data_IF_031138200580
#
_entry.id   IF_031138200580
#
_cell.length_a   1.000
_cell.length_b   1.000
_cell.length_c   1.000
_cell.angle_alpha   90.00
_cell.angle_beta   90.00
_cell.angle_gamma   90.00
#
_symmetry.space_group_name_H-M   'P 1'
#
loop_
_entity.id
_entity.type
_entity.pdbx_description
1 polymer ?
#
# COMPACT_ATOMS: atom_id res chain seq x y z
N UNK A 1 -8.17 0.51 -2.90
CA UNK A 1 -9.38 1.50 -2.46
C UNK A 1 -8.35 3.09 -1.59
N UNK A 2 -8.38 2.08 -0.61
CA UNK A 2 -8.27 3.07 0.92
C UNK A 2 -6.91 4.25 0.88
N UNK A 3 -5.82 4.02 0.19
CA UNK A 3 -4.79 4.68 -0.52
C UNK A 3 -5.44 5.48 -1.28
N UNK A 4 -6.13 5.09 -2.18
CA UNK A 4 -7.00 6.71 -2.80
C UNK A 4 -7.95 7.20 -2.63
N UNK A 5 -8.96 6.69 -1.49
CA UNK A 5 -9.55 7.68 -0.89
C UNK A 5 -8.87 8.43 0.33
N UNK A 6 -7.52 8.01 0.60
CA UNK A 6 -6.89 9.08 1.54
C UNK A 6 -6.34 9.85 0.67
N UNK A 7 -5.80 9.43 -0.33
CA UNK A 7 -5.16 10.69 -1.20
C UNK A 7 -6.43 11.69 -1.45
N UNK A 8 -7.44 11.06 -2.06
CA UNK A 8 -8.44 11.89 -2.24
C UNK A 8 -9.23 12.95 -1.34
N UNK A 9 -8.81 12.64 0.07
CA UNK A 9 -8.95 13.47 1.17
C UNK A 9 -7.73 14.10 1.55
N UNK A 10 -6.96 14.43 1.45
CA UNK A 10 -6.02 15.13 1.13
C UNK A 10 -6.24 16.28 0.63
N UNK A 11 -6.78 16.58 -0.30
CA UNK A 11 -7.57 17.78 -1.02
C UNK A 11 -6.47 18.40 -2.02
N UNK A 12 -5.53 17.94 -2.62
CA UNK A 12 -4.42 18.04 -3.29
C UNK A 12 -4.39 18.71 -4.52
N UNK A 13 -5.73 18.60 -4.75
CA UNK A 13 -5.77 18.52 -6.50
C UNK A 13 -5.05 17.61 -7.23
N UNK A 14 -4.83 16.72 -6.90
CA UNK A 14 -3.71 15.27 -7.84
C UNK A 14 -5.36 14.71 -8.42
N UNK A 15 -5.08 14.49 -9.91
CA UNK A 15 -5.62 13.40 -10.88
C UNK A 15 -5.82 12.22 -10.19
N UNK A 16 -6.74 11.53 -9.76
CA UNK A 16 -6.91 10.40 -9.21
C UNK A 16 -7.46 9.32 -10.02
N UNK A 17 -7.36 8.17 -10.52
CA UNK A 17 -8.04 7.05 -10.94
C UNK A 17 -7.77 5.87 -10.10
N UNK A 18 -9.46 5.21 -10.30
CA UNK A 18 -9.22 3.50 -9.82
C UNK A 18 -9.73 2.85 -11.06
N UNK A 19 -8.86 1.84 -10.39
CA UNK A 19 -8.97 0.90 -11.63
C UNK A 19 -9.18 -0.24 -10.61
N UNK A 20 -9.90 -1.60 -11.36
CA UNK A 20 -11.04 -2.50 -10.65
C UNK A 20 -11.67 -3.12 -11.00
N UNK A 21 -11.90 -4.21 -10.52
CA UNK A 21 -13.08 -4.96 -10.81
C UNK A 21 -14.40 -5.23 -9.78
N UNK A 22 -15.28 -4.93 -9.88
CA UNK A 22 -16.16 -5.21 -8.70
C UNK A 22 -18.02 -6.05 -8.98
N UNK A 23 -18.47 -6.61 -7.85
CA UNK A 23 -19.65 -7.69 -8.82
C UNK A 23 -21.03 -6.84 -8.74
N UNK A 24 -21.63 -7.34 -9.37
CA UNK A 24 -22.68 -6.45 -9.44
C UNK A 24 -23.95 -6.23 -8.33
N UNK A 25 -23.42 -5.69 -7.27
CA UNK A 25 -24.33 -6.15 -5.81
C UNK A 25 -24.43 -4.52 -5.08
N UNK A 26 -24.69 -4.47 -3.99
CA UNK A 26 -24.81 -3.35 -3.41
C UNK A 26 -23.39 -2.99 -2.72
N UNK A 27 -22.59 -3.60 -2.67
CA UNK A 27 -20.85 -3.16 -2.51
C UNK A 27 -20.24 -2.78 -3.31
N UNK A 28 -20.21 -3.26 -4.46
CA UNK A 28 -19.97 -2.59 -5.52
C UNK A 28 -20.71 -1.20 -6.07
N UNK A 29 -22.46 -0.82 -5.27
CA UNK A 29 -22.66 0.32 -5.81
C UNK A 29 -22.23 1.22 -4.45
N UNK A 30 -21.74 0.90 -3.37
CA UNK A 30 -21.01 1.73 -2.52
C UNK A 30 -19.43 1.89 -2.83
N UNK A 31 -19.00 1.11 -3.65
CA UNK A 31 -17.92 1.25 -4.16
C UNK A 31 -17.90 2.53 -5.21
N UNK A 32 -18.66 2.67 -6.23
CA UNK A 32 -19.01 3.64 -7.07
C UNK A 32 -19.46 5.02 -6.28
N UNK A 33 -20.24 4.86 -5.12
CA UNK A 33 -20.70 6.01 -4.75
C UNK A 33 -19.43 6.64 -4.12
N UNK A 34 -18.42 5.71 -3.83
CA UNK A 34 -17.58 6.48 -2.63
C UNK A 34 -16.48 7.44 -3.64
N UNK A 35 -16.39 6.61 -4.65
CA UNK A 35 -15.16 7.12 -5.93
C UNK A 35 -16.06 8.50 -6.62
N UNK A 36 -17.21 8.75 -7.12
CA UNK A 36 -17.34 9.61 -6.77
C UNK A 36 -18.01 10.83 -6.17
N UNK A 37 -18.32 10.59 -4.90
CA UNK A 37 -18.10 11.34 -3.84
C UNK A 37 -17.13 12.31 -3.82
N UNK A 38 -15.72 11.24 -3.64
CA UNK A 38 -14.50 12.00 -3.72
C UNK A 38 -13.77 12.39 -4.59
N UNK A 39 -14.82 12.16 -6.05
CA UNK A 39 -14.05 13.13 -7.05
C UNK A 39 -12.84 12.20 -7.84
N UNK A 40 -12.72 10.54 -7.47
CA UNK A 40 -12.20 9.63 -8.37
C UNK A 40 -12.31 9.25 -9.31
N UNK A 41 -11.58 9.44 -10.69
CA UNK A 41 -12.22 9.00 -11.69
C UNK A 41 -12.12 7.35 -11.85
N UNK A 42 -13.20 6.90 -12.18
CA UNK A 42 -13.48 5.87 -12.20
C UNK A 42 -14.66 4.62 -13.46
N UNK A 43 -13.80 5.40 -14.45
CA UNK A 43 -13.98 4.72 -16.16
C UNK A 43 -13.60 3.46 -16.05
N UNK A 44 -12.34 3.04 -15.30
CA UNK A 44 -11.57 1.88 -15.08
C UNK A 44 -12.24 0.60 -14.65
N UNK A 45 -13.30 1.24 -13.24
CA UNK A 45 -13.89 0.23 -12.48
C UNK A 45 -14.75 -0.34 -13.12
N UNK A 46 -14.39 -1.81 -13.74
CA UNK A 46 -15.40 -3.11 -14.24
C UNK A 46 -16.40 -3.62 -13.54
N UNK A 47 -17.49 -4.11 -13.67
CA UNK A 47 -18.63 -4.80 -13.12
C UNK A 47 -18.62 -6.33 -13.70
N UNK A 48 -18.29 -7.26 -12.39
CA UNK A 48 -18.84 -8.64 -13.51
C UNK A 48 -20.06 -9.42 -12.50
N UNK A 49 -20.69 -10.04 -13.25
CA UNK A 49 -21.71 -11.19 -12.69
C UNK A 49 -21.11 -12.23 -12.29
N UNK A 50 -20.04 -12.71 -12.50
CA UNK A 50 -19.25 -14.12 -12.31
C UNK A 50 -18.54 -14.27 -10.48
N UNK A 51 -18.56 -13.24 -9.78
CA UNK A 51 -18.14 -13.33 -8.58
C UNK A 51 -19.06 -11.56 -8.01
N UNK A 52 -19.01 -11.59 -6.85
CA UNK A 52 -19.67 -10.80 -5.67
C UNK A 52 -18.51 -9.84 -5.76
N UNK A 53 -18.57 -8.24 -4.95
CA UNK A 53 -17.83 -7.67 -5.18
C UNK A 53 -16.69 -8.03 -3.84
N UNK A 54 -15.30 -7.69 -3.56
CA UNK A 54 -14.17 -8.34 -2.74
C UNK A 54 -14.54 -7.60 -1.33
N UNK A 55 -14.83 -8.21 -0.53
CA UNK A 55 -14.77 -8.20 1.11
C UNK A 55 -14.32 -8.19 2.32
N UNK A 56 -13.91 -7.73 3.42
CA UNK A 56 -12.96 -8.17 4.09
C UNK A 56 -14.27 -7.44 5.56
N UNK A 57 -14.02 -9.14 6.37
CA UNK A 57 -14.89 -8.42 7.69
C UNK A 57 -13.64 -8.68 8.36
N UNK A 58 -13.44 -7.55 9.94
CA UNK A 58 -12.37 -7.27 10.33
C UNK A 58 -13.02 -7.20 11.80
N UNK A 59 -13.14 -8.49 12.47
CA UNK A 59 -12.51 -8.39 13.77
C UNK A 59 -11.80 -7.91 15.11
N UNK A 60 -11.81 -6.81 15.55
CA UNK A 60 -10.76 -6.22 16.64
C UNK A 60 -11.01 -7.12 18.42
N UNK A 61 -10.53 -7.60 18.70
CA UNK A 61 -10.63 -7.84 20.40
C UNK A 61 -10.55 -6.88 21.10
N UNK A 62 -9.99 -6.66 22.25
CA UNK A 62 -10.18 -5.75 23.31
C UNK A 62 -8.70 -5.19 23.57
N UNK A 63 -7.96 -6.42 23.24
CA UNK A 63 -6.45 -6.06 23.37
C UNK A 63 -5.52 -5.75 21.77
N UNK A 64 -6.84 -5.22 20.88
CA UNK A 64 -6.42 -4.50 19.39
C UNK A 64 -5.68 -5.38 18.17
N UNK A 65 -6.00 -6.59 18.73
CA UNK A 65 -5.33 -8.01 17.76
C UNK A 65 -7.01 -8.17 17.11
N UNK A 66 -6.15 -8.17 15.44
CA UNK A 66 -7.59 -8.08 14.59
C UNK A 66 -7.48 -9.72 14.36
N UNK A 67 -8.69 -9.90 13.32
CA UNK A 67 -8.34 -11.66 12.89
C UNK A 67 -9.72 -10.98 11.31
N UNK A 68 -9.09 -11.35 10.28
CA UNK A 68 -9.63 -10.85 8.95
C UNK A 68 -10.37 -12.17 8.35
N UNK A 69 -11.97 -11.66 8.10
CA UNK A 69 -12.40 -12.85 7.29
C UNK A 69 -12.49 -12.39 5.84
N UNK A 70 -11.66 -12.89 5.01
CA UNK A 70 -11.55 -12.29 3.82
C UNK A 70 -12.15 -13.32 2.51
N UNK A 71 -13.23 -12.55 1.91
CA UNK A 71 -13.66 -12.96 0.30
C UNK A 71 -13.04 -12.13 -0.55
N UNK A 72 -12.38 -12.90 -1.71
CA UNK A 72 -12.25 -12.24 -2.92
C UNK A 72 -12.94 -11.71 -3.43
N UNK A 73 -13.71 -12.42 -3.99
CA UNK A 73 -14.85 -12.04 -4.90
C UNK A 73 -14.16 -11.72 -6.35
N UNK A 74 -14.36 -10.23 -6.59
CA UNK A 74 -14.13 -9.86 -8.33
C UNK A 74 -12.70 -10.01 -7.99
N UNK A 75 -12.34 -9.42 -6.76
CA UNK A 75 -10.99 -9.42 -6.85
C UNK A 75 -9.55 -10.14 -7.62
N UNK A 76 -10.23 -11.76 -7.57
CA UNK A 76 -9.59 -12.57 -8.14
C UNK A 76 -9.48 -13.09 -9.68
N UNK A 77 -10.56 -11.95 -9.86
CA UNK A 77 -11.10 -12.13 -11.61
C UNK A 77 -10.11 -10.99 -12.47
N UNK A 78 -9.84 -9.91 -11.09
CA UNK A 78 -8.96 -9.03 -12.08
C UNK A 78 -7.75 -9.63 -12.86
N UNK A 79 -7.44 -8.82 -13.90
CA UNK A 79 -6.06 -9.25 -14.59
C UNK A 79 -5.78 -8.43 -16.03
N UNK A 80 -4.94 -8.92 -16.90
CA UNK A 80 -4.47 -7.81 -17.16
C UNK A 80 -4.78 -6.79 -18.28
N UNK A 81 -5.92 -7.19 -18.90
CA UNK A 81 -7.03 -6.30 -19.95
C UNK A 81 -7.24 -5.44 -19.35
N UNK A 82 -8.00 -5.34 -18.18
CA UNK A 82 -8.78 -4.50 -16.68
C UNK A 82 -7.38 -3.14 -17.59
N UNK A 83 -6.34 -3.01 -17.01
CA UNK A 83 -4.77 -2.05 -17.80
C UNK A 83 -4.83 -1.23 -18.57
N UNK A 84 -5.74 -2.39 -20.26
CA UNK A 84 -4.88 -2.01 -21.03
C UNK A 84 -4.73 -0.52 -21.84
N UNK A 85 -5.90 0.38 -21.51
CA UNK A 85 -6.20 1.73 -21.64
C UNK A 85 -6.11 2.54 -20.56
N UNK A 86 -5.06 2.74 -19.99
CA UNK A 86 -5.16 3.78 -18.53
C UNK A 86 -4.37 4.97 -19.34
N UNK A 87 -4.85 6.21 -18.87
CA UNK A 87 -4.26 7.43 -19.12
C UNK A 87 -2.87 7.42 -18.72
N UNK A 88 -1.99 7.71 -19.69
CA UNK A 88 -0.80 7.74 -19.10
C UNK A 88 -0.20 8.79 -18.62
N UNK A 89 -1.22 10.22 -18.39
CA UNK A 89 -0.95 11.37 -17.78
C UNK A 89 -0.82 11.82 -16.27
N UNK A 90 -1.25 10.18 -15.69
CA UNK A 90 -0.87 9.87 -14.51
C UNK A 90 0.62 9.82 -13.94
N UNK A 91 1.27 9.97 -13.36
CA UNK A 91 2.65 9.51 -12.73
C UNK A 91 2.73 8.53 -12.42
N UNK A 92 1.75 8.18 -10.83
CA UNK A 92 2.18 6.71 -10.39
C UNK A 92 0.97 5.40 -10.27
N UNK A 93 1.61 4.56 -11.07
CA UNK A 93 0.68 3.65 -10.75
C UNK A 93 0.93 2.56 -9.63
N UNK A 94 0.20 2.32 -8.81
CA UNK A 94 -0.23 1.28 -7.47
C UNK A 94 -0.97 0.52 -7.28
N UNK A 95 -0.06 -0.63 -7.46
CA UNK A 95 -0.85 -1.99 -7.28
C UNK A 95 -0.93 -2.43 -5.59
N UNK A 96 -2.53 -2.59 -5.27
CA UNK A 96 -2.29 -3.31 -4.04
C UNK A 96 -3.62 -4.47 -4.35
N UNK A 97 -3.36 -5.56 -3.73
CA UNK A 97 -2.56 -6.26 -3.31
C UNK A 97 -1.77 -7.46 -3.49
N UNK A 98 -0.62 -7.91 -3.80
CA UNK A 98 -0.28 -9.45 -3.98
C UNK A 98 -0.77 -10.40 -3.00
N UNK A 99 -0.69 -11.53 -3.51
CA UNK A 99 -1.43 -12.66 -2.81
C UNK A 99 -3.16 -12.39 -2.36
N UNK A 100 -3.43 -11.44 -2.98
CA UNK A 100 -5.17 -10.98 -3.14
C UNK A 100 -5.42 -11.07 -4.15
N UNK A 101 -4.85 -11.41 -5.67
CA UNK A 101 -5.22 -10.97 -6.70
C UNK A 101 -5.34 -11.93 -8.00
N UNK A 102 -5.44 -13.43 -7.71
CA UNK A 102 -5.68 -15.07 -7.47
C UNK A 102 -5.04 -14.74 -9.82
N UNK A 103 -5.83 -14.04 -10.50
CA UNK A 103 -5.25 -13.73 -11.79
C UNK A 103 -3.86 -13.19 -11.90
N UNK A 104 -3.62 -11.88 -11.21
CA UNK A 104 -2.51 -11.39 -11.45
C UNK A 104 -1.54 -12.08 -10.73
N UNK A 105 -1.74 -13.32 -9.94
CA UNK A 105 -0.91 -13.62 -9.09
C UNK A 105 -0.35 -15.18 -9.99
N UNK A 106 -1.31 -15.60 -10.80
CA UNK A 106 -0.57 -16.42 -11.65
C UNK A 106 0.42 -16.45 -12.42
N UNK A 107 1.34 -17.61 -12.57
CA UNK A 107 3.05 -17.68 -12.78
C UNK A 107 2.48 -16.96 -14.60
N UNK A 108 3.66 -16.01 -14.89
CA UNK A 108 4.21 -16.02 -16.29
C UNK A 108 5.25 -16.31 -17.12
N UNK A 109 5.37 -17.03 -18.15
CA UNK A 109 7.06 -17.33 -18.53
C UNK A 109 7.77 -16.65 -18.72
N UNK A 110 7.50 -15.16 -19.19
CA UNK A 110 8.61 -14.34 -19.47
C UNK A 110 8.75 -13.67 -18.01
N UNK A 111 7.80 -13.10 -17.39
CA UNK A 111 8.25 -11.71 -15.95
C UNK A 111 8.18 -13.19 -14.87
N UNK A 112 7.47 -14.12 -14.81
CA UNK A 112 7.69 -14.69 -13.55
C UNK A 112 6.21 -14.85 -13.02
N UNK A 113 5.25 -13.75 -12.81
CA UNK A 113 4.23 -13.41 -12.28
C UNK A 113 3.47 -12.63 -13.41
N UNK A 114 2.01 -12.79 -13.52
CA UNK A 114 1.09 -11.59 -14.49
C UNK A 114 1.37 -10.55 -14.03
N UNK A 115 0.97 -10.27 -12.33
CA UNK A 115 1.77 -9.02 -11.59
C UNK A 115 2.68 -8.33 -11.98
N UNK A 116 3.68 -8.56 -12.16
CA UNK A 116 5.28 -8.41 -12.75
C UNK A 116 5.42 -7.85 -14.07
N UNK A 117 4.32 -8.87 -14.98
CA UNK A 117 4.30 -8.39 -16.47
C UNK A 117 3.33 -7.04 -15.96
N UNK A 118 2.40 -6.86 -15.53
CA UNK A 118 1.56 -6.04 -15.29
C UNK A 118 2.77 -4.78 -14.75
N UNK A 119 3.12 -4.43 -14.06
CA UNK A 119 3.96 -3.55 -13.46
C UNK A 119 5.47 -3.51 -14.45
N UNK A 120 5.70 -4.11 -15.00
CA UNK A 120 6.63 -4.10 -16.25
C UNK A 120 6.14 -3.21 -17.44
N UNK A 121 4.45 -3.45 -17.68
CA UNK A 121 3.75 -2.35 -19.18
C UNK A 121 3.29 -1.42 -18.56
N UNK A 122 3.41 -1.09 -17.44
CA UNK A 122 2.47 0.09 -16.51
C UNK A 122 4.19 0.55 -16.82
N UNK A 123 5.17 0.40 -16.60
CA UNK A 123 6.69 1.35 -16.66
C UNK A 123 6.92 1.47 -17.90
N UNK A 124 6.76 0.76 -18.72
CA UNK A 124 6.68 0.55 -20.53
C UNK A 124 6.05 2.05 -21.06
N UNK A 125 4.96 2.28 -20.17
CA UNK A 125 3.90 3.33 -20.64
C UNK A 125 4.18 4.31 -20.26
N UNK A 126 5.34 4.87 -19.09
CA UNK A 126 5.67 6.05 -18.53
C UNK A 126 5.07 6.14 -17.23
N UNK A 127 4.80 5.21 -16.61
CA UNK A 127 4.38 5.34 -14.63
C UNK A 127 5.52 4.55 -14.08
N UNK A 128 5.71 5.47 -13.06
CA UNK A 128 6.35 5.02 -12.04
C UNK A 128 5.32 4.44 -11.13
N UNK A 129 6.36 3.02 -11.16
CA UNK A 129 5.39 2.12 -10.46
C UNK A 129 5.27 1.43 -8.38
N UNK A 130 4.49 1.32 -8.15
CA UNK A 130 4.63 1.07 -6.75
C UNK A 130 3.66 -0.12 -6.04
N UNK A 131 3.96 -0.79 -5.05
CA UNK A 131 3.44 -1.96 -4.46
C UNK A 131 2.80 -1.97 -3.41
N UNK A 132 2.21 -2.06 -2.66
CA UNK A 132 1.87 -2.92 -1.40
C UNK A 132 1.50 -3.99 -1.28
N UNK A 133 1.80 -4.73 -0.30
CA UNK A 133 1.57 -6.43 0.09
C UNK A 133 0.27 -6.29 1.05
N UNK A 134 0.13 -7.70 1.25
CA UNK A 134 -0.59 -8.15 2.01
C UNK A 134 0.18 -9.07 2.78
N UNK A 135 -0.01 -9.10 4.80
CA UNK A 135 0.76 -9.80 5.77
C UNK A 135 0.04 -11.20 5.59
N UNK A 136 1.05 -12.20 5.41
CA UNK A 136 0.71 -13.28 5.35
C UNK A 136 1.29 -14.34 5.93
N UNK A 137 1.82 -14.84 7.08
CA UNK A 137 2.86 -15.44 8.33
C UNK A 137 2.81 -16.51 7.55
N UNK A 138 4.01 -17.03 7.44
CA UNK A 138 4.21 -18.43 6.52
C UNK A 138 3.66 -18.98 5.07
N UNK A 139 3.30 -17.90 4.43
CA UNK A 139 2.82 -18.29 3.13
C UNK A 139 3.93 -18.85 1.81
N UNK A 140 3.84 -20.16 1.98
CA UNK A 140 4.93 -20.11 0.83
C UNK A 140 5.25 -19.71 -0.25
N UNK A 141 4.22 -18.90 -1.08
CA UNK A 141 3.82 -18.21 -2.05
C UNK A 141 4.66 -16.77 -2.12
N UNK A 142 4.76 -16.59 -0.97
CA UNK A 142 5.08 -14.57 -0.66
C UNK A 142 6.39 -14.33 -1.49
N UNK A 143 7.88 -15.38 -1.16
CA UNK A 143 8.82 -14.69 -2.24
C UNK A 143 8.92 -15.22 -3.53
N UNK A 144 8.46 -16.30 -4.12
CA UNK A 144 7.74 -16.68 -5.46
C UNK A 144 7.35 -15.48 -5.72
N UNK A 145 6.18 -14.78 -5.62
CA UNK A 145 5.46 -13.89 -6.24
C UNK A 145 5.36 -12.06 -6.14
N UNK A 146 6.62 -12.15 -4.83
CA UNK A 146 6.86 -10.82 -4.85
C UNK A 146 8.13 -10.54 -5.66
N UNK A 147 9.22 -11.26 -5.60
CA UNK A 147 10.71 -11.12 -5.60
C UNK A 147 10.70 -11.02 -7.39
N UNK A 148 9.82 -11.53 -8.48
CA UNK A 148 9.67 -11.05 -9.86
C UNK A 148 8.95 -9.71 -9.83
N UNK A 149 8.37 -8.90 -9.05
CA UNK A 149 7.71 -7.25 -9.46
C UNK A 149 8.44 -6.68 -9.09
N UNK A 150 9.87 -7.34 -7.80
CA UNK A 150 10.61 -5.77 -7.54
C UNK A 150 11.51 -5.27 -8.31
N UNK A 151 11.77 -5.87 -9.61
CA UNK A 151 12.58 -5.33 -10.57
C UNK A 151 12.00 -4.54 -11.18
N UNK A 152 10.54 -3.97 -11.31
CA UNK A 152 9.39 -3.73 -12.26
C UNK A 152 9.10 -2.65 -10.97
N UNK A 153 9.37 -2.51 -9.61
CA UNK A 153 8.89 -1.51 -9.14
C UNK A 153 10.12 -0.54 -9.00
N UNK A 154 9.37 1.13 -8.76
CA UNK A 154 9.85 2.74 -8.14
C UNK A 154 9.94 2.79 -7.50
N UNK A 155 8.95 2.40 -6.21
CA UNK A 155 8.14 2.41 -4.74
C UNK A 155 8.14 1.55 -4.51
N UNK A 156 8.47 0.54 -3.46
CA UNK A 156 7.84 -0.12 -2.68
C UNK A 156 7.65 0.38 -1.01
N UNK A 157 6.54 0.23 -0.27
CA UNK A 157 6.22 0.44 0.65
C UNK A 157 5.21 -0.80 1.94
N UNK A 158 5.82 -1.64 2.24
CA UNK A 158 5.85 -2.95 3.47
C UNK A 158 5.65 -2.43 4.67
N UNK A 159 5.24 -3.46 5.35
CA UNK A 159 5.86 -3.22 7.16
C UNK A 159 6.50 -4.39 7.68
N UNK A 160 6.98 -4.20 8.69
CA UNK A 160 7.94 -5.04 9.45
C UNK A 160 8.07 -6.40 9.18
N UNK A 161 6.63 -6.90 9.06
CA UNK A 161 6.09 -8.25 9.23
C UNK A 161 6.24 -9.06 7.59
N UNK A 162 5.74 -8.24 7.05
CA UNK A 162 5.83 -8.31 5.42
C UNK A 162 7.45 -8.70 4.82
N UNK A 163 7.94 -7.48 5.80
CA UNK A 163 9.75 -7.19 5.56
C UNK A 163 10.44 -8.86 5.83
N UNK A 164 9.98 -9.00 6.98
CA UNK A 164 10.19 -10.22 8.01
C UNK A 164 10.30 -11.25 6.71
N UNK A 165 8.99 -12.04 6.39
CA UNK A 165 8.39 -12.93 5.64
C UNK A 165 9.70 -12.87 3.99
N UNK A 166 9.73 -11.72 3.52
CA UNK A 166 10.72 -11.67 2.22
C UNK A 166 12.29 -12.16 3.02
N UNK A 167 12.63 -11.45 3.77
CA UNK A 167 14.57 -11.33 4.26
C UNK A 167 14.34 -12.68 4.75
N UNK A 168 13.40 -13.50 5.61
CA UNK A 168 14.06 -14.33 6.74
C UNK A 168 14.33 -13.86 8.05
N UNK A 169 14.43 -12.43 8.05
CA UNK A 169 15.08 -11.95 9.50
C UNK A 169 14.14 -11.81 10.11
N UNK A 170 14.93 -12.05 11.82
CA UNK A 170 13.91 -11.72 12.86
C UNK A 170 13.82 -10.05 12.71
N UNK A 171 12.93 -9.41 12.39
CA UNK A 171 12.70 -8.02 12.30
C UNK A 171 12.04 -7.44 14.10
N UNK A 172 12.09 -8.28 14.76
CA UNK A 172 11.74 -7.55 16.23
C UNK A 172 12.48 -8.35 17.59
N UNK A 173 13.14 -7.57 17.78
CA UNK A 173 13.97 -8.40 19.52
C UNK A 173 13.05 -8.76 20.34
N UNK A 174 13.24 -10.02 21.07
CA UNK A 174 12.85 -10.67 22.29
C UNK A 174 12.25 -9.53 22.67
N UNK A 175 12.29 -8.34 23.07
CA UNK A 175 11.64 -7.65 24.13
C UNK A 175 10.82 -6.68 23.46
N UNK A 176 10.41 -6.85 21.81
CA UNK A 176 9.46 -7.01 21.31
C UNK A 176 9.42 -5.37 20.31
N UNK A 177 10.74 -4.33 20.61
CA UNK A 177 11.26 -3.42 20.02
C UNK A 177 11.75 -3.88 18.55
N UNK A 178 11.25 -3.20 17.39
CA UNK A 178 11.96 -3.32 16.47
C UNK A 178 13.03 -3.23 16.03
N UNK A 179 14.08 -4.59 15.86
CA UNK A 179 15.02 -4.50 15.35
C UNK A 179 15.83 -4.14 13.62
N UNK A 180 16.12 -2.93 14.62
CA UNK A 180 16.42 -1.30 13.32
C UNK A 180 17.28 -1.92 12.24
N UNK A 181 18.68 -2.95 12.60
CA UNK A 181 19.55 -3.40 11.93
C UNK A 181 18.82 -4.28 11.13
N UNK A 182 18.16 -5.11 11.50
CA UNK A 182 17.65 -6.25 10.02
C UNK A 182 16.04 -5.51 9.48
N UNK A 183 15.55 -4.26 9.62
CA UNK A 183 14.70 -3.58 9.26
C UNK A 183 15.92 -2.78 8.09
N UNK A 184 17.06 -2.07 8.12
CA UNK A 184 17.90 -1.95 7.05
C UNK A 184 18.42 -2.88 6.34
N UNK A 185 18.71 -4.01 7.00
CA UNK A 185 19.29 -5.50 5.84
C UNK A 185 18.39 -5.53 5.20
N UNK A 186 16.93 -5.75 5.11
CA UNK A 186 15.85 -6.16 4.78
C UNK A 186 15.63 -5.08 3.58
N UNK A 187 15.65 -3.90 3.71
CA UNK A 187 15.37 -2.76 2.66
C UNK A 187 16.73 -2.76 2.13
N UNK A 188 17.77 -2.88 2.28
CA UNK A 188 19.11 -2.93 1.50
C UNK A 188 18.60 -4.62 0.27
N UNK A 189 17.98 -5.68 1.02
CA UNK A 189 17.86 -6.63 0.11
C UNK A 189 16.82 -6.55 -0.85
N UNK A 190 16.28 -5.56 -0.61
CA UNK A 190 14.62 -5.46 -1.61
C UNK A 190 15.36 -4.41 -2.78
N UNK A 191 15.65 -3.39 -2.50
CA UNK A 191 16.85 -2.69 -3.18
C UNK A 191 17.63 -3.75 -4.57
N UNK A 192 18.22 -4.11 -4.01
CA UNK A 192 19.44 -5.25 -4.33
C UNK A 192 18.67 -5.92 -4.82
N UNK A 193 17.57 -6.52 -4.81
CA UNK A 193 16.75 -7.51 -5.42
C UNK A 193 15.74 -6.29 -6.71
N UNK A 194 15.82 -5.14 -7.10
CA UNK A 194 15.51 -4.58 -8.22
C UNK A 194 14.52 -3.78 -7.51
N UNK A 195 14.09 -3.13 -6.65
CA UNK A 195 13.19 -1.64 -6.26
C UNK A 195 14.58 -0.27 -6.86
N UNK A 196 13.79 0.44 -7.68
CA UNK A 196 14.69 1.40 -8.22
C UNK A 196 14.91 2.78 -7.27
N UNK A 197 14.11 3.04 -6.56
CA UNK A 197 14.15 4.20 -6.00
C UNK A 197 14.30 4.59 -4.72
N UNK A 198 12.96 3.77 -4.07
CA UNK A 198 12.46 3.66 -2.62
C UNK A 198 11.72 2.49 -2.08
N UNK A 199 12.27 2.05 -1.18
CA UNK A 199 12.06 1.22 -0.33
C UNK A 199 12.05 1.50 1.08
N UNK A 200 10.56 1.66 1.58
CA UNK A 200 10.09 2.15 3.00
C UNK A 200 9.39 0.95 3.60
N UNK A 201 9.77 0.40 5.06
CA UNK A 201 9.69 -0.73 5.78
C UNK A 201 9.25 0.27 6.98
N UNK A 202 7.72 0.27 7.65
CA UNK A 202 7.34 0.90 8.65
C UNK A 202 6.70 0.01 9.78
N UNK A 203 6.71 0.31 10.58
CA UNK A 203 6.18 -0.47 12.02
C UNK A 203 5.59 0.66 13.34
N UNK A 204 4.64 0.37 14.04
CA UNK A 204 4.11 1.25 14.78
C UNK A 204 5.07 2.29 15.74
N UNK A 205 6.55 2.00 15.86
CA UNK A 205 7.58 2.62 16.37
C UNK A 205 8.57 3.87 15.90
N UNK A 206 8.46 3.29 13.98
CA UNK A 206 8.41 4.26 12.81
C UNK A 206 8.54 3.76 11.32
N UNK A 207 9.96 4.31 10.73
CA UNK A 207 9.99 3.45 9.21
C UNK A 207 11.59 3.87 9.28
N UNK A 208 11.92 2.87 8.35
CA UNK A 208 13.16 2.86 7.68
C UNK A 208 12.69 2.99 6.39
N UNK A 209 13.31 4.45 5.75
CA UNK A 209 13.70 4.65 4.15
C UNK A 209 15.24 4.03 4.07
N UNK A 210 15.13 3.67 2.95
CA UNK A 210 16.34 3.47 1.68
C UNK A 210 16.05 3.88 0.58
N UNK A 211 17.57 4.38 -0.52
CA UNK A 211 17.57 4.82 -1.51
C UNK A 211 18.75 4.12 -2.07
N UNK A 212 19.11 4.10 -3.43
CA UNK A 212 20.26 3.14 -4.17
C UNK A 212 21.23 4.51 -4.08
N UNK A 213 20.94 5.88 -3.74
CA UNK A 213 22.47 6.92 -3.65
C UNK A 213 22.63 7.60 -3.20
N UNK A 214 21.51 8.12 -1.59
CA UNK A 214 21.99 8.24 -0.35
C UNK A 214 21.87 7.53 0.85
N UNK A 215 21.64 5.97 0.68
CA UNK A 215 21.37 4.98 2.05
C UNK A 215 20.07 4.87 2.68
N UNK A 216 20.12 4.83 3.95
CA UNK A 216 18.64 4.57 5.04
C UNK A 216 19.20 5.83 6.07
N UNK A 217 18.03 5.77 6.23
CA UNK A 217 17.41 6.24 7.44
C UNK A 217 16.21 5.75 8.39
N UNK A 218 16.44 5.76 9.36
CA UNK A 218 15.41 5.43 10.50
C UNK A 218 14.36 7.25 11.03
N UNK A 219 13.46 7.51 10.65
CA UNK A 219 11.99 8.34 10.94
C UNK A 219 11.34 7.51 12.20
N UNK A 220 11.49 8.13 13.54
CA UNK A 220 9.96 7.66 14.66
C UNK A 220 9.34 8.49 14.13
N UNK A 221 7.99 7.17 14.57
CA UNK A 221 6.66 7.74 14.79
C UNK A 221 6.34 9.00 16.13
N UNK A 222 5.61 9.55 15.57
CA UNK A 222 4.82 10.78 17.21
C UNK A 222 3.88 9.45 17.45
N UNK A 223 4.46 9.00 18.84
CA UNK A 223 3.39 7.86 19.82
C UNK A 223 2.46 8.44 19.82
N UNK A 224 1.35 7.87 19.77
CA UNK A 224 -0.38 8.00 20.71
C UNK A 224 -0.05 7.17 21.89
N UNK A 225 -0.63 7.35 22.61
CA UNK A 225 -1.08 6.59 23.80
C UNK A 225 -2.25 5.90 23.31
N UNK A 226 -1.84 4.27 24.00
CA UNK A 226 -2.79 3.24 23.67
C UNK A 226 -4.89 3.85 23.69
N UNK A 227 -4.73 4.67 24.58
CA UNK A 227 -6.45 5.24 25.03
C UNK A 227 -6.78 6.18 23.77
N UNK A 228 -5.71 6.51 22.72
CA UNK A 228 -6.47 7.47 21.97
C UNK A 228 -5.99 7.03 20.62
N UNK A 229 -5.32 5.46 20.24
CA UNK A 229 -6.18 4.61 19.33
C UNK A 229 -7.52 4.35 19.40
N UNK A 230 -8.00 4.57 18.51
CA UNK A 230 -9.61 3.75 18.43
C UNK A 230 -9.64 2.97 17.53
N UNK A 231 -8.85 3.25 16.28
CA UNK A 231 -8.91 1.87 15.11
C UNK A 231 -7.36 1.69 14.41
N UNK A 232 -6.97 0.18 14.04
CA UNK A 232 -5.63 0.35 13.48
C UNK A 232 -6.04 -0.30 11.95
N UNK A 233 -7.19 -0.29 11.40
CA UNK A 233 -7.53 -0.50 10.35
C UNK A 233 -7.21 0.72 8.83
N UNK A 234 -6.42 0.17 8.43
CA UNK A 234 -6.20 1.04 7.54
C UNK A 234 -4.99 2.13 7.49
N UNK A 235 -4.40 1.83 8.82
CA UNK A 235 -3.05 2.64 8.99
C UNK A 235 -2.00 2.53 8.05
N UNK A 236 -1.43 1.50 7.39
CA UNK A 236 -0.89 0.66 6.62
C UNK A 236 -1.32 1.63 4.96
N UNK A 237 -2.32 1.59 4.41
CA UNK A 237 -2.77 2.39 3.55
C UNK A 237 -2.39 3.72 3.51
N UNK A 238 -2.89 4.11 4.76
CA UNK A 238 -2.93 5.26 4.84
C UNK A 238 -1.70 6.19 4.69
N UNK A 239 -0.42 5.49 5.76
CA UNK A 239 0.98 5.67 5.59
C UNK A 239 1.49 5.41 3.93
N UNK A 240 0.99 4.87 2.87
CA UNK A 240 1.42 4.34 1.94
C UNK A 240 0.99 5.66 0.68
N UNK A 241 -0.78 6.00 1.26
CA UNK A 241 -0.96 6.87 0.58
C UNK A 241 0.12 8.85 1.14
N UNK A 242 0.04 8.77 2.09
CA UNK A 242 1.45 10.14 2.59
C UNK A 242 2.52 9.68 1.73
N UNK A 243 3.31 8.79 1.57
CA UNK A 243 4.57 8.09 1.32
C UNK A 243 4.51 8.44 -0.45
N UNK A 244 3.43 7.94 -1.24
CA UNK A 244 3.44 8.23 -2.24
C UNK A 244 3.02 9.30 -2.98
N UNK A 245 2.33 9.91 -2.63
CA UNK A 245 1.81 11.84 -2.42
C UNK A 245 3.63 12.49 -2.70
N UNK A 246 4.33 12.05 -1.70
CA UNK A 246 5.69 12.97 -1.31
C UNK A 246 6.41 12.78 -2.20
N UNK A 247 6.57 11.22 -2.71
CA UNK A 247 7.43 11.00 -3.77
C UNK A 247 6.33 11.46 -5.52
N UNK A 248 5.38 11.44 -5.62
CA UNK A 248 4.86 12.56 -6.13
C UNK A 248 4.88 13.62 -6.14
N UNK A 249 4.99 13.96 -5.41
CA UNK A 249 5.53 15.97 -5.37
C UNK A 249 7.18 16.19 -5.22
N UNK A 250 7.78 14.78 -5.39
CA UNK A 250 9.48 15.11 -5.36
C UNK A 250 10.28 15.42 -3.63
N UNK A 251 9.62 14.88 -3.14
CA UNK A 251 9.67 15.49 -1.55
C UNK A 251 11.31 15.01 -1.66
N UNK A 252 11.97 15.02 -0.27
CA UNK A 252 12.89 14.38 0.24
C UNK A 252 12.44 13.05 1.14
N UNK A 253 13.40 11.77 1.37
CA UNK A 253 12.49 10.72 2.10
C UNK A 253 12.35 11.10 3.06
N UNK A 254 12.61 12.06 3.74
CA UNK A 254 12.67 12.33 5.23
C UNK A 254 11.09 12.72 5.28
N UNK A 255 10.74 13.63 4.30
CA UNK A 255 9.78 14.20 4.43
C UNK A 255 8.82 13.70 3.61
N UNK A 256 8.89 12.73 2.98
CA UNK A 256 8.03 11.72 2.89
C UNK A 256 7.50 10.92 3.56
N UNK A 257 8.17 10.15 4.46
CA UNK A 257 8.12 9.48 6.05
C UNK A 257 6.98 10.01 6.69
N UNK A 258 7.88 11.17 7.11
CA UNK A 258 6.88 12.29 8.08
C UNK A 258 5.41 12.34 7.67
N UNK A 259 5.48 12.74 6.69
CA UNK A 259 3.89 12.76 5.93
C UNK A 259 3.21 11.71 6.12
N UNK A 260 3.93 10.29 5.67
CA UNK A 260 3.61 9.19 6.03
C UNK A 260 3.08 8.67 7.44
N UNK A 261 3.29 9.17 8.03
CA UNK A 261 3.45 9.18 9.43
C UNK A 261 2.35 9.44 10.12
N UNK A 262 2.15 11.41 8.97
CA UNK A 262 1.17 12.15 10.24
C UNK A 262 -0.35 11.53 9.70
N UNK A 263 0.06 10.87 8.13
CA UNK A 263 -1.52 10.27 7.71
C UNK A 263 -2.13 8.87 8.14
N UNK A 264 -0.79 8.25 8.72
CA UNK A 264 -1.21 6.75 9.53
C UNK A 264 -1.48 7.32 10.72
N UNK A 265 -1.00 7.94 11.58
CA UNK A 265 -1.31 8.69 12.81
C UNK A 265 -2.49 9.03 12.74
N UNK A 266 -3.36 10.09 11.68
CA UNK A 266 -4.67 10.57 11.63
C UNK A 266 -5.78 8.90 11.53
N UNK A 267 -5.77 8.50 10.94
CA UNK A 267 -5.99 6.91 10.57
C UNK A 267 -6.36 5.96 11.78
N UNK A 268 -5.10 6.22 12.71
CA UNK A 268 -5.62 5.69 13.78
C UNK A 268 -6.42 6.35 15.43
N UNK A 269 -6.79 7.87 14.86
CA UNK A 269 -7.93 8.21 16.13
C UNK A 269 -9.00 8.27 15.01
N UNK A 270 -9.50 7.15 14.28
CA UNK A 270 -10.73 6.46 13.95
C UNK A 270 -10.94 4.76 13.89
N UNK A 271 -11.81 4.43 13.88
CA UNK A 271 -13.03 3.19 13.91
C UNK A 271 -12.35 2.93 12.51
N UNK A 272 -12.75 3.32 11.25
CA UNK A 272 -12.75 3.04 9.74
C UNK A 272 -11.51 3.10 9.50
N UNK A 273 -11.34 2.57 7.91
CA UNK A 273 -9.65 2.81 7.27
C UNK A 273 -9.18 4.38 6.78
N UNK A 274 -10.72 5.14 6.46
CA UNK A 274 -10.52 6.22 5.48
C UNK A 274 -11.11 7.54 6.13
N UNK A 275 -11.92 7.27 7.79
CA UNK A 275 -12.52 8.84 7.99
C UNK A 275 -11.56 9.59 9.21
N UNK A 276 -10.47 8.74 9.60
CA UNK A 276 -9.62 9.54 10.09
C UNK A 276 -8.34 10.60 9.14
N UNK A 277 -8.08 10.39 7.71
CA UNK A 277 -7.97 11.21 6.81
C UNK A 277 -8.40 12.80 6.41
N UNK A 278 -6.88 13.26 6.34
CA UNK A 278 -7.53 14.81 6.94
C UNK A 278 -7.08 15.78 5.27
N UNK A 279 -6.86 16.71 5.02
CA UNK A 279 -6.43 17.55 4.34
C UNK A 279 -4.76 17.45 4.63
N UNK A 280 -4.09 17.92 3.31
CA UNK A 280 -2.68 18.43 3.53
C UNK A 280 -2.34 19.17 4.40
N UNK A 281 -3.02 20.59 4.22
CA UNK A 281 -2.66 21.11 5.46
C UNK A 281 -2.61 21.23 6.53
N UNK A 282 -3.38 20.09 6.91
CA UNK A 282 -4.11 19.84 8.54
C UNK A 282 -2.65 19.17 8.79
N UNK A 283 -2.64 17.87 8.36
CA UNK A 283 -1.07 17.43 8.19
C UNK A 283 0.25 18.09 8.22
N UNK A 284 0.76 18.65 7.41
CA UNK A 284 1.39 19.52 7.45
C UNK A 284 2.16 20.76 8.84
N UNK A 285 0.58 20.81 9.31
CA UNK A 285 0.83 21.56 10.55
C UNK A 285 0.65 20.37 11.70
N UNK A 286 0.14 19.45 11.78
CA UNK A 286 0.83 18.68 12.49
C UNK A 286 2.06 18.03 12.54
N UNK A 287 3.08 18.01 11.45
CA UNK A 287 4.15 17.57 10.96
C UNK A 287 5.51 17.95 11.75
N UNK A 288 4.73 19.65 11.85
CA UNK A 288 5.68 20.95 12.40
C UNK A 288 5.60 20.89 13.89
N UNK A 289 5.02 20.42 14.81
CA UNK A 289 4.81 20.26 16.34
C UNK A 289 5.50 18.87 16.40
#
# INVERSE_FOLDING_TARGET
LNVLLTLAKMRTGLPLQAVGLIGQDSDGDYIMAMLEQYHVNRQHVQRTTFAPTSMSQVMTDPSGQRTFFHSPGANRLLDLPAFDQLDNTMKIFHLGYLLLLDSLDMPDDVYGTRSARLLAQMRDTGFETSLDLVSRKGDPRYQPLVLPALRHLDYLVINELEAGEFSGLEIRLPNGEPHIAHIAAAARELLDAGVRQRVVIHCPEGAWGETPEQGGVWIPSQKLEQREIIGSVGAGDAFCAGFLYGCHERWTLTESIKLAHACARASLLCANAIDGAKTLEELQTEMSD
#
